data_IF_819892074872
#
_entry.id   IF_819892074872
#
_cell.length_a   1.000
_cell.length_b   1.000
_cell.length_c   1.000
_cell.angle_alpha   90.00
_cell.angle_beta   90.00
_cell.angle_gamma   90.00
#
_symmetry.space_group_name_H-M   'P 1'
#
loop_
_entity.id
_entity.type
_entity.pdbx_description
1 polymer ?
#
# COMPACT_ATOMS: atom_id res chain seq x y z
N UNK A 1 10.25 -10.03 -8.93
CA UNK A 1 8.40 -9.66 -9.26
C UNK A 1 7.97 -8.41 -8.81
N UNK A 2 7.48 -7.43 -9.34
CA UNK A 2 6.80 -6.20 -9.03
C UNK A 2 5.96 -6.39 -7.92
N UNK A 3 6.07 -5.37 -6.70
CA UNK A 3 5.14 -5.52 -5.21
C UNK A 3 4.34 -4.31 -4.99
N UNK A 4 3.04 -4.65 -4.74
CA UNK A 4 2.18 -4.20 -4.10
C UNK A 4 2.09 -4.18 -2.30
N UNK A 5 1.60 -2.67 -2.06
CA UNK A 5 0.94 -2.71 -0.47
C UNK A 5 -0.07 -2.68 -0.69
N UNK A 6 -0.86 -3.34 -0.34
CA UNK A 6 -2.51 -3.00 -0.36
C UNK A 6 -3.05 -2.89 1.53
N UNK A 7 -3.67 -1.82 1.79
CA UNK A 7 -4.44 -1.20 2.98
C UNK A 7 -5.55 -1.48 2.51
N UNK A 8 -6.48 -2.30 3.48
CA UNK A 8 -7.55 -2.34 3.24
C UNK A 8 -8.29 -3.28 4.51
N UNK A 9 -9.36 -2.34 5.30
CA UNK A 9 -9.33 -2.11 6.74
C UNK A 9 -10.48 -3.86 6.78
N UNK A 10 -10.91 -3.74 5.75
CA UNK A 10 -12.43 -4.75 5.57
C UNK A 10 -11.93 -6.14 5.14
N UNK A 11 -11.94 -7.00 6.22
CA UNK A 11 -10.75 -8.62 5.27
C UNK A 11 -11.32 -8.95 4.42
N UNK A 12 -12.53 -9.25 4.15
CA UNK A 12 -13.09 -9.87 3.17
C UNK A 12 -12.40 -9.22 1.33
N UNK A 13 -12.74 -7.71 1.71
CA UNK A 13 -12.20 -7.20 0.56
C UNK A 13 -10.89 -7.44 0.37
N UNK A 14 -9.99 -7.15 1.63
CA UNK A 14 -8.37 -7.27 1.77
C UNK A 14 -8.06 -8.39 1.20
N UNK A 15 -8.72 -9.58 1.70
CA UNK A 15 -8.29 -11.49 0.73
C UNK A 15 -8.36 -11.39 -0.21
N UNK A 16 -9.78 -10.85 -0.90
CA UNK A 16 -10.14 -10.97 -2.14
C UNK A 16 -9.47 -10.19 -3.21
N UNK A 17 -9.00 -9.02 -2.75
CA UNK A 17 -7.95 -8.23 -3.87
C UNK A 17 -6.79 -8.85 -3.94
N UNK A 18 -6.12 -9.49 -2.36
CA UNK A 18 -4.73 -9.90 -2.56
C UNK A 18 -4.56 -11.26 -3.52
N UNK A 19 -6.00 -11.88 -3.32
CA UNK A 19 -5.82 -13.34 -3.93
C UNK A 19 -5.87 -13.20 -5.32
N UNK A 20 -6.66 -11.86 -6.36
CA UNK A 20 -6.91 -11.60 -7.10
C UNK A 20 -5.58 -10.60 -7.93
N UNK A 21 -4.73 -10.22 -7.29
CA UNK A 21 -3.09 -9.97 -7.35
C UNK A 21 -2.34 -10.59 -7.34
N UNK A 22 -1.77 -11.81 -6.24
CA UNK A 22 -1.00 -13.00 -6.58
C UNK A 22 -1.39 -13.96 -7.50
N UNK A 23 -2.41 -13.64 -8.45
CA UNK A 23 -2.59 -14.75 -9.77
C UNK A 23 -2.10 -13.67 -10.92
N UNK A 24 -2.03 -12.19 -10.64
CA UNK A 24 -1.50 -11.72 -11.75
C UNK A 24 -0.22 -11.53 -11.32
N UNK A 25 0.59 -12.45 -10.81
CA UNK A 25 2.12 -12.96 -10.49
C UNK A 25 2.67 -11.37 -9.60
N UNK A 26 1.90 -10.56 -8.89
CA UNK A 26 2.24 -9.55 -7.96
C UNK A 26 2.55 -10.50 -6.93
N UNK A 27 3.80 -9.36 -6.20
CA UNK A 27 4.41 -9.75 -4.12
C UNK A 27 3.28 -8.73 -3.33
N UNK A 28 2.39 -9.55 -2.87
CA UNK A 28 1.35 -8.55 -2.00
C UNK A 28 1.93 -8.50 -0.54
N UNK A 29 2.00 -7.54 -0.01
CA UNK A 29 2.27 -7.28 1.64
C UNK A 29 0.95 -6.72 1.63
N UNK A 30 -0.15 -7.35 2.37
CA UNK A 30 -1.30 -6.72 2.56
C UNK A 30 -1.37 -6.37 4.17
N UNK A 31 -2.24 -4.96 4.34
CA UNK A 31 -2.51 -4.86 5.72
C UNK A 31 -3.37 -4.36 6.49
N UNK A 32 -4.41 -4.03 7.21
CA UNK A 32 -5.31 -3.66 8.43
C UNK A 32 -5.24 -2.12 8.39
N UNK A 33 -4.57 -1.37 8.81
CA UNK A 33 -4.45 -0.20 9.02
C UNK A 33 -3.05 0.79 8.90
N UNK A 34 -3.59 1.72 8.19
CA UNK A 34 -2.63 2.84 7.70
C UNK A 34 -1.35 2.93 8.35
N UNK A 35 -1.20 2.96 9.37
CA UNK A 35 0.23 2.69 10.47
C UNK A 35 0.80 1.54 10.42
N UNK A 36 0.06 0.55 10.21
CA UNK A 36 0.91 -0.35 9.49
C UNK A 36 1.59 -0.61 8.22
N UNK A 37 0.78 0.20 7.15
CA UNK A 37 1.04 0.82 5.51
C UNK A 37 1.91 1.33 5.71
N UNK A 38 2.03 2.81 6.36
CA UNK A 38 3.16 3.42 6.64
C UNK A 38 4.65 2.79 7.06
N UNK A 39 4.57 1.75 7.90
CA UNK A 39 5.73 0.74 8.60
C UNK A 39 6.32 0.32 7.45
N UNK A 40 5.41 -0.29 6.58
CA UNK A 40 5.46 -0.87 5.27
C UNK A 40 6.57 -0.18 4.24
N UNK A 41 5.90 0.93 4.01
CA UNK A 41 6.59 1.99 3.01
C UNK A 41 8.17 2.44 3.95
N UNK A 42 8.26 2.49 4.64
CA UNK A 42 9.50 2.79 5.28
C UNK A 42 10.65 2.08 5.39
N UNK A 43 10.71 0.19 5.07
CA UNK A 43 11.35 -0.66 5.09
C UNK A 43 11.40 -1.16 3.72
N UNK A 44 10.16 -0.99 3.08
CA UNK A 44 10.27 -1.68 2.06
C UNK A 44 9.92 -0.34 0.58
N UNK A 45 10.27 -0.90 -0.55
CA UNK A 45 10.15 -0.34 -1.86
C UNK A 45 8.97 -0.59 -2.64
N UNK A 46 7.69 -0.03 -3.30
CA UNK A 46 6.62 -0.79 -3.39
C UNK A 46 6.72 -0.17 -4.34
N UNK A 47 6.04 -0.57 -6.15
CA UNK A 47 5.81 -0.15 -7.28
C UNK A 47 4.41 0.43 -7.51
N UNK A 48 3.48 0.19 -6.51
CA UNK A 48 1.84 0.53 -6.33
C UNK A 48 1.72 0.33 -5.12
N UNK A 49 0.82 1.09 -4.40
CA UNK A 49 -0.42 1.36 -2.87
C UNK A 49 -1.10 1.57 -3.12
N UNK A 50 -1.91 0.48 -2.82
CA UNK A 50 -3.72 0.74 -2.92
C UNK A 50 -4.30 0.59 -1.57
N UNK A 51 -5.12 1.67 -1.04
CA UNK A 51 -5.37 1.87 -0.23
C UNK A 51 -6.79 2.16 0.12
N UNK A 52 -7.35 2.27 1.36
CA UNK A 52 -9.11 2.73 1.37
C UNK A 52 -8.38 4.35 1.76
N UNK A 53 -9.46 5.02 1.86
CA UNK A 53 -9.87 6.19 2.25
C UNK A 53 -9.89 6.07 3.59
N UNK A 54 -10.38 5.18 4.17
CA UNK A 54 -10.94 5.06 5.25
C UNK A 54 -10.37 4.32 6.16
N UNK A 55 -9.35 3.95 7.15
CA UNK A 55 -8.96 3.35 7.77
C UNK A 55 -8.44 3.65 9.23
N UNK A 56 -8.40 2.58 10.30
CA UNK A 56 -7.77 2.88 11.50
C UNK A 56 -6.55 3.89 11.30
N UNK A 57 -5.86 4.12 12.24
CA UNK A 57 -5.06 4.98 12.52
C UNK A 57 -3.95 5.73 11.42
N UNK A 58 -4.18 5.91 10.33
CA UNK A 58 -3.65 6.50 9.44
C UNK A 58 -4.95 6.58 7.70
N UNK A 59 -5.32 7.45 7.71
CA UNK A 59 -6.08 8.14 6.31
C UNK A 59 -5.57 7.58 5.15
N UNK A 60 -5.82 6.93 4.29
CA UNK A 60 -4.94 6.57 2.65
C UNK A 60 -4.77 8.12 2.29
N UNK A 61 -5.49 8.97 2.81
CA UNK A 61 -5.10 10.77 2.19
C UNK A 61 -3.90 10.81 2.32
N UNK A 62 -3.47 10.51 4.31
CA UNK A 62 -2.34 11.16 5.07
C UNK A 62 -1.10 10.45 4.82
N UNK A 63 -1.88 8.72 4.17
CA UNK A 63 -0.47 8.00 3.49
C UNK A 63 0.24 8.68 2.51
N UNK A 64 -1.03 8.40 1.60
CA UNK A 64 -0.34 9.45 0.59
C UNK A 64 0.71 10.44 0.50
N UNK A 65 0.11 11.60 1.11
CA UNK A 65 1.31 12.36 1.36
C UNK A 65 2.26 11.90 2.15
N UNK A 66 2.78 10.99 2.92
CA UNK A 66 3.75 10.79 3.80
C UNK A 66 4.80 10.21 2.71
N UNK A 67 4.15 9.17 1.84
CA UNK A 67 4.93 8.68 0.74
C UNK A 67 5.34 9.58 -0.77
N UNK A 68 4.42 10.48 -0.60
CA UNK A 68 5.32 11.84 -1.51
C UNK A 68 6.69 12.65 -0.71
N UNK A 69 6.31 12.54 0.52
CA UNK A 69 7.50 12.84 1.04
C UNK A 69 9.10 12.01 1.18
N UNK A 70 8.68 10.74 1.45
CA UNK A 70 9.25 9.68 0.98
C UNK A 70 9.87 9.41 -0.05
N UNK A 71 9.10 10.03 -1.28
CA UNK A 71 9.90 9.41 -2.64
C UNK A 71 9.65 11.24 -3.20
N UNK A 72 10.58 11.98 -3.78
CA UNK A 72 10.68 12.74 -4.32
C UNK A 72 10.57 12.59 -5.67
N UNK A 73 9.86 13.10 -6.23
CA UNK A 73 9.46 13.25 -8.00
C UNK A 73 11.12 12.88 -8.59
N UNK A 74 11.11 11.84 -9.57
CA UNK A 74 11.96 11.50 -10.39
C UNK A 74 11.58 11.78 -11.75
N UNK A 75 12.24 13.03 -11.53
CA UNK A 75 12.85 13.47 -12.88
C UNK A 75 13.80 12.97 -13.45
N UNK A 76 13.58 11.86 -14.69
CA UNK A 76 14.44 11.73 -15.64
C UNK A 76 14.63 12.77 -16.93
N UNK A 77 15.52 13.03 -16.85
CA UNK A 77 16.16 14.08 -17.93
C UNK A 77 16.85 13.27 -18.91
#
# INVERSE_FOLDING_TARGET
MPRILLAEDDEIMRITVEDRLRRENWTVDAVDDGLKAKKCLEHNNYHLVLSDIRMPGLSGVELLEQVRQLTPPRILS
#
